data_IF_067180310999
#
_entry.id   IF_067180310999
#
_cell.length_a   1.000
_cell.length_b   1.000
_cell.length_c   1.000
_cell.angle_alpha   90.00
_cell.angle_beta   90.00
_cell.angle_gamma   90.00
#
_symmetry.space_group_name_H-M   'P 1'
#
loop_
_entity.id
_entity.type
_entity.pdbx_description
1 polymer ?
#
# COMPACT_ATOMS: atom_id res chain seq x y z
N UNK A 1 -2.06 -1.20 18.92
CA UNK A 1 -1.39 -1.21 17.30
C UNK A 1 -0.60 -1.98 17.11
N UNK A 2 -0.89 -2.58 16.24
CA UNK A 2 -0.10 -3.61 15.46
C UNK A 2 0.32 -3.14 13.99
N UNK A 3 1.23 -2.71 13.77
CA UNK A 3 1.27 -2.16 12.27
C UNK A 3 1.80 -3.72 11.32
N UNK A 4 1.35 -3.54 9.96
CA UNK A 4 1.69 -4.25 8.94
C UNK A 4 1.91 -3.32 7.62
N UNK A 5 2.27 -3.88 7.14
CA UNK A 5 2.74 -3.60 5.27
C UNK A 5 2.19 -4.52 4.82
N UNK A 6 1.52 -4.22 3.71
CA UNK A 6 0.74 -4.99 2.21
C UNK A 6 1.55 -4.40 1.34
N UNK A 7 2.66 -5.44 0.89
CA UNK A 7 3.91 -5.05 -0.43
C UNK A 7 3.83 -6.18 -0.94
N UNK A 8 3.93 -5.84 -2.42
CA UNK A 8 4.81 -7.07 -3.32
C UNK A 8 6.05 -6.34 -3.53
N UNK A 9 6.50 -5.22 -2.95
CA UNK A 9 8.33 -4.82 -3.22
C UNK A 9 8.94 -5.75 -2.10
N UNK A 10 9.79 -6.90 -3.45
CA UNK A 10 10.97 -7.10 -2.44
C UNK A 10 12.00 -6.80 -1.48
N UNK A 11 12.23 -5.00 -1.50
CA UNK A 11 12.97 -4.14 -0.26
C UNK A 11 12.14 -4.22 0.27
N UNK A 12 11.04 -3.76 0.66
CA UNK A 12 10.00 -3.76 1.61
C UNK A 12 10.36 -5.35 2.56
N UNK A 13 10.15 -6.48 1.85
CA UNK A 13 10.29 -8.06 2.55
C UNK A 13 11.32 -8.25 3.37
N UNK A 14 12.33 -7.40 2.38
CA UNK A 14 13.88 -7.50 2.93
C UNK A 14 14.00 -6.74 4.42
N UNK A 15 13.42 -5.87 3.90
CA UNK A 15 13.95 -4.95 4.96
C UNK A 15 12.85 -4.77 5.98
N UNK A 16 12.00 -5.37 6.40
CA UNK A 16 10.73 -5.58 7.38
C UNK A 16 10.48 -6.63 7.71
N UNK A 17 10.25 -7.23 9.22
CA UNK A 17 9.92 -8.33 9.64
C UNK A 17 8.14 -8.48 9.72
N UNK A 18 7.38 -6.93 9.44
CA UNK A 18 6.20 -7.23 9.69
C UNK A 18 5.44 -7.32 7.90
N UNK A 19 5.46 -7.79 7.27
CA UNK A 19 5.09 -7.89 5.61
C UNK A 19 4.00 -8.96 5.27
N UNK A 20 2.75 -8.09 5.00
CA UNK A 20 2.19 -9.40 4.28
C UNK A 20 2.29 -8.99 2.28
N UNK A 21 3.55 -10.26 1.73
CA UNK A 21 3.99 -10.52 0.68
C UNK A 21 2.46 -10.47 -0.31
N UNK A 22 2.43 -10.02 -0.96
CA UNK A 22 2.05 -10.76 -2.26
C UNK A 22 2.60 -11.00 -3.67
N UNK A 23 2.30 -11.86 -3.97
CA UNK A 23 2.70 -12.49 -5.26
C UNK A 23 1.35 -11.98 -6.08
N UNK A 24 1.91 -10.72 -6.84
CA UNK A 24 1.18 -9.91 -8.09
C UNK A 24 1.35 -8.84 -8.11
N UNK A 25 0.78 -7.66 -8.83
CA UNK A 25 0.91 -6.41 -8.95
C UNK A 25 0.30 -5.63 -8.32
N UNK A 26 0.35 -4.40 -8.60
CA UNK A 26 0.09 -2.96 -7.61
C UNK A 26 -1.66 -3.64 -7.42
N UNK A 27 -2.41 -3.90 -8.40
CA UNK A 27 -3.71 -4.04 -7.97
C UNK A 27 -4.37 -5.23 -6.89
N UNK A 28 -3.19 -6.23 -6.85
CA UNK A 28 -3.14 -7.61 -5.90
C UNK A 28 -3.21 -6.90 -4.43
N UNK A 29 -2.52 -5.79 -4.62
CA UNK A 29 -1.72 -4.93 -3.11
C UNK A 29 -2.84 -4.41 -2.37
N UNK A 30 -3.59 -3.60 -3.93
CA UNK A 30 -4.85 -3.09 -3.53
C UNK A 30 -5.78 -3.86 -2.63
N UNK A 31 -6.11 -5.55 -3.40
CA UNK A 31 -7.38 -5.92 -3.30
C UNK A 31 -7.19 -6.81 -1.73
N UNK A 32 -5.71 -7.63 -1.64
CA UNK A 32 -5.30 -7.87 -0.42
C UNK A 32 -5.26 -7.27 0.62
N UNK A 33 -4.97 -5.67 0.61
CA UNK A 33 -5.31 -4.67 1.65
C UNK A 33 -6.78 -4.29 1.89
N UNK A 34 -7.66 -4.35 1.21
CA UNK A 34 -9.16 -4.39 1.57
C UNK A 34 -9.87 -5.54 2.01
N UNK A 35 -9.20 -6.79 1.61
CA UNK A 35 -9.44 -8.09 2.27
C UNK A 35 -9.26 -8.07 3.66
N UNK A 36 -7.86 -7.65 4.02
CA UNK A 36 -7.72 -7.32 5.47
C UNK A 36 -8.54 -6.34 6.47
N UNK A 37 -8.71 -4.80 5.55
CA UNK A 37 -9.49 -4.05 6.10
C UNK A 37 -10.72 -4.23 6.78
N UNK A 38 -11.70 -5.27 5.58
CA UNK A 38 -12.73 -5.56 5.80
C UNK A 38 -13.12 -7.01 6.99
N UNK A 39 -11.70 -7.49 7.47
CA UNK A 39 -11.54 -8.42 8.94
C UNK A 39 -11.04 -7.66 9.75
N UNK A 40 -11.11 -6.12 9.90
CA UNK A 40 -10.82 -5.28 10.70
C UNK A 40 -9.38 -4.09 10.78
N UNK A 41 -8.95 -4.71 9.95
CA UNK A 41 -7.43 -4.01 9.99
C UNK A 41 -8.08 -2.71 9.38
N UNK A 42 -7.08 -1.16 10.13
CA UNK A 42 -7.26 0.26 9.29
C UNK A 42 -6.28 0.79 8.46
N UNK A 43 -6.32 1.71 7.63
CA UNK A 43 -5.50 1.91 6.35
C UNK A 43 -4.43 3.25 7.27
N UNK A 44 -3.17 3.29 7.47
CA UNK A 44 -2.43 4.32 7.97
C UNK A 44 -1.86 5.05 6.64
N UNK A 45 -1.58 4.23 5.57
CA UNK A 45 -1.16 5.50 4.60
C UNK A 45 -2.24 5.39 3.59
N UNK A 46 -2.85 6.24 2.73
CA UNK A 46 -3.35 6.38 1.42
C UNK A 46 -2.93 5.47 0.16
N UNK A 47 -4.11 4.27 -0.49
CA UNK A 47 -3.56 3.21 -1.10
C UNK A 47 -3.10 3.48 -2.48
N UNK A 48 -3.60 5.18 -3.14
CA UNK A 48 -3.10 5.07 -3.94
C UNK A 48 -1.52 6.23 -3.90
N UNK A 49 -0.86 6.78 -4.80
CA UNK A 49 0.31 7.52 -4.81
C UNK A 49 0.08 8.64 -5.20
N UNK A 50 0.58 9.74 -4.75
CA UNK A 50 0.65 11.17 -5.28
C UNK A 50 0.99 11.48 -6.23
N UNK A 51 1.88 10.71 -6.88
CA UNK A 51 2.41 10.54 -8.15
C UNK A 51 1.19 9.80 -8.98
N UNK A 52 1.38 10.26 -10.41
CA UNK A 52 0.29 9.46 -11.69
C UNK A 52 2.05 8.42 -12.26
N UNK A 53 3.25 8.80 -12.21
CA UNK A 53 3.85 7.92 -12.49
C UNK A 53 3.98 7.03 -11.62
N UNK A 54 4.06 6.98 -10.19
CA UNK A 54 3.92 5.58 -9.76
C UNK A 54 2.59 5.34 -9.67
N UNK A 55 1.30 5.20 -10.28
CA UNK A 55 0.71 4.95 -10.63
C UNK A 55 0.78 3.71 -11.34
N UNK A 56 1.98 3.95 -12.49
CA UNK A 56 1.77 3.24 -13.71
C UNK A 56 2.71 2.18 -13.18
N UNK A 57 2.79 1.86 -11.75
CA UNK A 57 3.76 0.75 -11.44
C UNK A 57 3.54 -0.54 -10.95
N UNK A 58 4.36 -1.41 -11.22
CA UNK A 58 3.80 -2.63 -11.14
C UNK A 58 3.76 -2.93 -9.81
N UNK A 59 4.81 -2.31 -8.69
CA UNK A 59 5.20 -2.44 -7.63
C UNK A 59 4.20 -1.06 -6.92
N UNK A 60 3.69 -1.78 -5.50
CA UNK A 60 3.02 -0.73 -4.37
C UNK A 60 3.12 -1.27 -2.62
N UNK A 61 3.26 -0.43 -1.95
CA UNK A 61 3.40 -0.52 -0.78
C UNK A 61 2.25 -0.06 0.35
N UNK A 62 1.21 -0.86 1.21
CA UNK A 62 0.74 0.14 2.26
C UNK A 62 0.83 -0.46 3.11
N UNK A 63 0.71 0.62 4.33
CA UNK A 63 0.65 0.61 5.73
C UNK A 63 -0.34 0.46 6.32
N UNK A 64 -0.75 -0.65 7.32
CA UNK A 64 -1.79 -0.94 7.75
C UNK A 64 -2.16 -1.05 9.40
N UNK A 65 -2.84 -0.85 9.74
CA UNK A 65 -2.37 -1.14 11.70
C UNK A 65 -3.92 -2.27 11.31
N UNK A 66 -3.11 -3.24 12.24
CA UNK A 66 -4.04 -4.38 12.40
C UNK A 66 -4.61 -4.83 13.59
N UNK A 67 -5.11 -3.57 14.81
CA UNK A 67 -5.25 -4.01 16.13
C UNK A 67 -6.91 -4.27 15.92
N UNK A 68 -7.33 -5.37 14.97
CA UNK A 68 -8.35 -5.66 14.66
C UNK A 68 -9.99 -4.39 15.05
N UNK A 69 -10.02 -3.47 14.24
CA UNK A 69 -11.08 -2.58 14.37
C UNK A 69 -12.01 -2.39 13.20
N UNK A 70 -12.75 -2.41 12.90
CA UNK A 70 -13.95 -1.98 11.96
C UNK A 70 -13.42 -0.69 11.64
N UNK A 71 -13.00 -0.27 10.61
CA UNK A 71 -12.76 1.69 9.93
C UNK A 71 -13.49 1.53 9.13
N UNK A 72 -14.51 2.03 9.21
CA UNK A 72 -15.53 2.48 8.08
C UNK A 72 -15.29 3.38 6.78
N UNK A 73 -13.96 4.49 7.22
CA UNK A 73 -13.68 5.40 6.39
C UNK A 73 -12.64 4.90 5.63
N UNK A 74 -11.43 3.56 6.58
CA UNK A 74 -10.46 2.92 5.63
C UNK A 74 -11.40 2.17 4.48
N UNK A 75 -12.43 1.48 4.99
CA UNK A 75 -13.75 0.54 3.87
C UNK A 75 -13.63 1.17 2.69
N UNK A 76 -14.19 2.56 2.59
CA UNK A 76 -14.46 3.46 1.87
C UNK A 76 -13.39 3.79 0.69
N UNK A 77 -12.59 4.24 1.53
CA UNK A 77 -10.84 4.92 0.93
C UNK A 77 -10.50 3.65 -0.52
N UNK A 78 -10.64 2.52 0.41
CA UNK A 78 -9.77 1.64 -0.15
C UNK A 78 -10.28 0.94 -1.42
N UNK A 79 -12.23 0.81 -1.19
CA UNK A 79 -13.01 0.52 -2.28
C UNK A 79 -12.64 1.84 -3.44
N UNK A 80 -12.72 2.70 -3.20
CA UNK A 80 -12.69 3.99 -4.03
C UNK A 80 -11.07 3.97 -4.65
N UNK A 81 -10.31 3.91 -4.05
CA UNK A 81 -8.31 3.58 -4.54
C UNK A 81 -8.86 2.40 -5.29
N UNK A 82 -9.55 1.52 -5.37
CA UNK A 82 -9.65 0.28 -6.06
C UNK A 82 -10.25 0.47 -8.11
N UNK A 83 -11.63 1.71 -7.67
CA UNK A 83 -12.02 2.01 -8.92
C UNK A 83 -11.29 2.87 -9.63
N UNK A 84 -10.62 3.99 -8.86
CA UNK A 84 -9.62 4.99 -9.36
C UNK A 84 -8.48 4.44 -10.04
N UNK A 85 -7.89 3.36 -9.71
CA UNK A 85 -6.95 3.41 -10.39
C UNK A 85 -7.60 2.02 -11.06
N UNK A 86 -8.49 1.18 -11.21
CA UNK A 86 -9.17 0.51 -13.08
C UNK A 86 -9.09 1.25 -13.70
N UNK A 87 -10.20 2.59 -13.36
CA UNK A 87 -10.60 3.50 -13.96
C UNK A 87 -9.30 4.47 -14.92
N UNK A 88 -8.23 4.91 -14.07
CA UNK A 88 -6.62 5.03 -14.99
C UNK A 88 -5.98 4.66 -15.35
N UNK A 89 -6.30 3.11 -15.16
CA UNK A 89 -5.24 1.82 -15.88
C UNK A 89 -5.92 1.32 -16.94
N UNK A 90 -7.60 1.57 -16.95
CA UNK A 90 -8.09 1.15 -18.45
C UNK A 90 -7.49 1.25 -19.62
N UNK A 91 -7.19 2.06 -20.04
CA UNK A 91 -6.14 2.44 -21.41
C UNK A 91 -5.04 2.56 -20.62
N UNK A 92 -3.82 2.30 -19.99
CA UNK A 92 -2.78 2.43 -19.95
C UNK A 92 -2.42 1.21 -19.33
N UNK A 93 -0.92 0.88 -19.80
CA UNK A 93 -0.17 -0.11 -19.66
C UNK A 93 0.78 -0.40 -18.13
N UNK A 94 0.84 -1.12 -17.21
CA UNK A 94 1.93 -1.41 -15.98
C UNK A 94 3.22 -1.17 -16.98
N UNK A 95 3.68 -0.67 -16.12
CA UNK A 95 5.23 -0.27 -16.20
C UNK A 95 5.98 -1.25 -15.35
N UNK A 96 6.70 -2.20 -15.93
CA UNK A 96 7.64 -3.32 -16.00
C UNK A 96 9.37 -3.66 -15.86
N UNK A 97 8.74 -2.26 -17.12
CA UNK A 97 10.80 -2.08 -17.07
C UNK A 97 11.08 -1.29 -16.17
N UNK A 98 11.09 -0.03 -15.39
CA UNK A 98 11.21 0.39 -14.28
C UNK A 98 11.28 -0.04 -13.08
N UNK A 99 10.95 -1.34 -12.99
CA UNK A 99 10.54 -2.13 -11.40
C UNK A 99 11.54 -1.38 -10.69
N UNK A 100 12.95 -1.37 -10.21
CA UNK A 100 13.90 -1.84 -9.82
C UNK A 100 13.45 0.12 -9.02
N UNK A 101 13.64 1.06 -9.75
CA UNK A 101 12.91 2.62 -9.50
C UNK A 101 12.16 3.01 -8.96
N UNK A 102 11.09 2.42 -8.99
CA UNK A 102 9.57 1.97 -8.62
C UNK A 102 9.82 1.43 -7.18
N UNK A 103 10.50 0.48 -7.01
CA UNK A 103 10.44 -0.47 -5.62
C UNK A 103 11.49 0.30 -4.79
N UNK A 104 12.76 1.32 -5.06
CA UNK A 104 13.30 1.78 -4.15
C UNK A 104 12.23 3.51 -3.87
N UNK A 105 11.85 3.92 -4.76
CA UNK A 105 10.67 5.33 -4.55
C UNK A 105 9.55 4.70 -3.58
N UNK A 106 9.19 3.78 -3.76
CA UNK A 106 7.98 3.00 -2.53
C UNK A 106 8.32 2.30 -0.93
N UNK A 107 9.73 2.14 -1.42
CA UNK A 107 10.86 1.67 0.16
C UNK A 107 10.66 3.32 0.70
N UNK A 108 11.40 3.77 -0.31
CA UNK A 108 11.25 5.46 0.97
C UNK A 108 9.98 5.77 1.02
N UNK A 109 9.27 6.03 0.75
CA UNK A 109 7.37 6.25 0.93
C UNK A 109 7.19 5.51 2.22
N UNK A 110 7.26 4.22 2.39
CA UNK A 110 7.30 3.38 3.17
C UNK A 110 8.11 3.71 4.74
N UNK A 111 9.29 3.97 4.24
CA UNK A 111 9.98 4.51 5.67
C UNK A 111 9.39 5.59 5.87
N UNK A 112 9.54 6.86 5.14
CA UNK A 112 8.51 7.90 5.98
C UNK A 112 7.29 8.29 6.92
N UNK A 113 6.37 7.04 5.83
CA UNK A 113 5.28 7.12 6.56
C UNK A 113 5.43 6.06 7.96
N UNK A 114 5.87 5.26 8.12
CA UNK A 114 6.49 4.39 9.05
C UNK A 114 7.34 5.64 10.35
N UNK A 115 8.17 6.46 10.31
CA UNK A 115 8.74 7.73 10.83
C UNK A 115 7.59 8.67 11.23
N UNK A 116 7.01 9.15 10.41
CA UNK A 116 5.44 10.29 10.52
C UNK A 116 5.05 9.67 11.78
N UNK A 117 4.54 8.16 11.40
CA UNK A 117 3.12 7.70 12.46
C UNK A 117 4.15 7.19 14.13
N UNK A 118 4.92 6.63 13.68
CA UNK A 118 5.93 6.77 15.24
C UNK A 118 5.75 7.98 15.77
N UNK A 119 6.31 8.94 15.27
CA UNK A 119 6.01 10.40 15.48
C UNK A 119 5.13 10.77 16.08
N UNK A 120 3.50 10.58 15.55
CA UNK A 120 2.52 10.78 15.68
C UNK A 120 1.87 9.94 17.19
N UNK A 121 2.30 8.65 17.29
CA UNK A 121 2.35 7.95 18.65
C UNK A 121 2.81 7.92 19.82
N UNK A 122 3.50 8.73 19.92
CA UNK A 122 4.62 9.15 21.02
C UNK A 122 3.83 10.15 21.42
N UNK A 123 2.69 10.96 20.83
CA UNK A 123 2.26 12.62 21.38
C UNK A 123 1.01 12.26 22.51
#
# INVERSE_FOLDING_TARGET
MSIKIVSNNSLVKEKFDFVEFVDGDYLDVLKTTRDLIHKGSSLVTHPLPASIRMLFSSIRSIVIDDDKKFDENSTLVIEDSIEKYKLTMKNRNIDYKNVKDYEFVDLNLVENALEEYKAFCKM
#
